data_IF_241460300361
#
_entry.id   IF_241460300361
#
_cell.length_a   1.000
_cell.length_b   1.000
_cell.length_c   1.000
_cell.angle_alpha   90.00
_cell.angle_beta   90.00
_cell.angle_gamma   90.00
#
_symmetry.space_group_name_H-M   'P 1'
#
loop_
_entity.id
_entity.type
_entity.pdbx_description
1 polymer ?
#
# COMPACT_ATOMS: atom_id res chain seq x y z
N UNK A 1 37.28 37.32 18.51
CA UNK A 1 35.62 37.13 17.96
C UNK A 1 34.40 37.51 18.51
N UNK A 2 33.65 38.09 18.23
CA UNK A 2 32.58 38.65 19.16
C UNK A 2 31.79 38.05 19.29
N UNK A 3 31.18 37.98 21.13
CA UNK A 3 30.10 37.14 21.57
C UNK A 3 28.68 36.86 20.96
N UNK A 4 28.86 38.31 20.52
CA UNK A 4 27.52 38.56 19.57
C UNK A 4 27.34 38.71 18.49
N UNK A 5 28.08 37.91 17.62
CA UNK A 5 28.21 37.43 16.40
C UNK A 5 27.44 35.85 16.68
N UNK A 6 28.45 35.38 17.56
CA UNK A 6 28.28 33.82 17.77
C UNK A 6 26.97 33.17 17.78
N UNK A 7 26.10 34.14 19.06
CA UNK A 7 25.10 34.33 19.41
C UNK A 7 23.96 34.15 18.22
N UNK A 8 24.14 35.06 17.20
CA UNK A 8 23.64 35.19 16.26
C UNK A 8 23.42 34.55 15.27
N UNK A 9 24.76 33.22 15.13
CA UNK A 9 24.59 32.15 13.99
C UNK A 9 24.20 31.24 14.50
N UNK A 10 24.30 30.87 15.99
CA UNK A 10 23.47 29.64 16.27
C UNK A 10 21.93 29.83 16.51
N UNK A 11 21.35 30.87 16.56
CA UNK A 11 19.91 31.57 16.60
C UNK A 11 19.17 31.28 15.31
N UNK A 12 19.92 31.99 14.24
CA UNK A 12 19.47 31.75 13.00
C UNK A 12 20.17 29.74 12.29
N UNK A 13 20.84 29.59 12.41
CA UNK A 13 21.47 28.33 11.85
C UNK A 13 20.96 27.43 12.41
N UNK A 14 20.86 27.04 13.86
CA UNK A 14 20.70 25.70 14.59
C UNK A 14 19.10 25.84 14.22
N UNK A 15 17.73 26.60 13.78
CA UNK A 15 17.01 26.18 13.23
C UNK A 15 16.67 25.65 11.85
N UNK A 16 17.56 26.24 11.22
CA UNK A 16 17.41 25.83 9.60
C UNK A 16 18.23 24.31 9.51
N UNK A 17 19.35 24.34 10.29
CA UNK A 17 19.69 22.27 10.97
C UNK A 17 18.83 21.86 11.31
N UNK A 18 18.01 22.07 11.70
CA UNK A 18 16.87 21.21 12.57
C UNK A 18 15.79 20.70 11.36
N UNK A 19 15.04 21.88 10.63
CA UNK A 19 14.05 21.95 9.78
C UNK A 19 14.38 21.08 8.79
N UNK A 20 16.40 21.25 8.57
CA UNK A 20 16.57 20.18 7.22
C UNK A 20 16.43 18.79 7.67
N UNK A 21 16.85 18.43 9.13
CA UNK A 21 17.30 17.05 9.60
C UNK A 21 15.70 16.35 9.72
N UNK A 22 14.65 17.38 9.85
CA UNK A 22 13.14 17.01 10.00
C UNK A 22 12.69 16.47 8.50
N UNK A 23 12.95 17.43 7.68
CA UNK A 23 12.58 17.35 5.97
C UNK A 23 13.63 15.86 5.19
N UNK A 24 14.87 15.27 6.52
CA UNK A 24 15.09 14.52 5.77
C UNK A 24 14.76 13.03 5.85
N UNK A 25 14.53 13.49 7.35
CA UNK A 25 13.82 11.83 7.91
C UNK A 25 12.35 11.65 7.82
N UNK A 26 11.66 12.63 6.49
CA UNK A 26 10.49 12.49 5.68
C UNK A 26 10.84 11.20 4.57
N UNK A 27 12.05 11.22 3.95
CA UNK A 27 12.58 10.91 2.73
C UNK A 27 13.65 9.61 2.71
N UNK A 28 13.97 9.15 4.19
CA UNK A 28 14.59 7.60 3.63
C UNK A 28 13.18 6.56 4.08
N UNK A 29 12.98 6.05 2.77
CA UNK A 29 12.67 5.10 2.84
C UNK A 29 13.07 3.56 3.32
N UNK A 30 13.17 3.25 4.27
CA UNK A 30 13.61 2.14 5.12
C UNK A 30 13.20 1.02 4.60
N UNK A 31 14.18 0.73 3.92
CA UNK A 31 14.15 -1.17 3.14
C UNK A 31 14.58 -1.55 4.73
N UNK A 32 13.99 -1.72 5.12
CA UNK A 32 13.80 -3.23 6.38
C UNK A 32 12.24 -3.76 6.96
N UNK A 33 12.14 -4.87 6.61
CA UNK A 33 10.82 -5.65 7.31
C UNK A 33 10.98 -5.33 8.93
N UNK A 34 9.56 -4.43 9.30
CA UNK A 34 9.60 -4.80 10.65
C UNK A 34 7.70 -4.46 11.03
N UNK A 35 7.35 -5.39 11.86
CA UNK A 35 6.06 -5.51 12.17
C UNK A 35 5.50 -3.95 12.20
N UNK A 36 4.49 -3.57 11.64
CA UNK A 36 3.23 -2.18 11.94
C UNK A 36 3.01 -2.42 13.04
N UNK A 37 3.30 -1.76 14.55
CA UNK A 37 2.39 -1.92 15.63
C UNK A 37 1.55 -0.53 15.91
N UNK A 38 0.62 -0.42 14.48
CA UNK A 38 -0.84 0.45 14.73
C UNK A 38 -2.06 -0.05 13.74
N UNK A 39 -2.80 -0.64 14.65
CA UNK A 39 -3.90 -1.90 14.66
C UNK A 39 -4.33 -1.94 13.42
N UNK A 40 -2.96 -2.88 12.80
CA UNK A 40 -2.84 -3.43 11.67
C UNK A 40 -4.68 -3.98 11.23
N UNK A 41 -5.07 -3.77 10.26
CA UNK A 41 -6.02 -4.28 9.80
C UNK A 41 -5.65 -5.44 8.76
N UNK A 42 -5.29 -6.45 9.58
CA UNK A 42 -4.99 -7.82 8.89
C UNK A 42 -5.84 -7.75 7.50
N UNK A 43 -5.71 -7.89 6.19
CA UNK A 43 -6.48 -8.07 5.46
C UNK A 43 -5.58 -9.86 4.75
N UNK A 44 -6.24 -10.63 4.62
CA UNK A 44 -6.08 -11.72 4.09
C UNK A 44 -6.25 -11.82 2.59
N UNK A 45 -4.86 -11.53 1.81
CA UNK A 45 -5.03 -11.82 0.13
C UNK A 45 -5.28 -12.93 -0.33
N UNK A 46 -5.88 -13.09 -1.58
CA UNK A 46 -6.79 -14.14 -1.89
C UNK A 46 -5.02 -14.47 -2.65
N UNK A 47 -4.43 -15.67 -2.48
CA UNK A 47 -2.99 -15.72 -3.17
C UNK A 47 -3.29 -17.52 -3.89
N UNK A 48 -2.90 -17.69 -4.91
CA UNK A 48 -2.69 -18.87 -5.83
C UNK A 48 -1.43 -20.09 -5.69
N UNK A 49 -1.57 -21.41 -5.54
CA UNK A 49 -0.95 -22.24 -4.90
C UNK A 49 1.28 -21.92 -4.71
N UNK A 50 1.60 -20.62 -5.42
CA UNK A 50 2.61 -20.31 -5.73
C UNK A 50 2.74 -18.56 -5.03
N UNK A 51 1.72 -18.84 -3.88
CA UNK A 51 2.22 -17.37 -3.25
C UNK A 51 1.91 -16.12 -3.81
N UNK A 52 1.30 -15.95 -5.27
CA UNK A 52 0.55 -15.23 -5.91
C UNK A 52 -0.53 -14.35 -5.77
N UNK A 53 -1.11 -13.11 -5.84
CA UNK A 53 -2.37 -13.34 -5.77
C UNK A 53 -3.07 -13.43 -7.00
N UNK A 54 -4.22 -14.25 -7.15
CA UNK A 54 -5.38 -15.06 -7.76
C UNK A 54 -5.79 -14.22 -8.46
N UNK A 55 -6.07 -14.33 -9.87
CA UNK A 55 -7.48 -13.42 -10.11
C UNK A 55 -7.14 -12.13 -10.14
N UNK A 56 -6.11 -11.61 -10.23
CA UNK A 56 -5.67 -9.89 -9.85
C UNK A 56 -4.43 -9.56 -10.90
N UNK A 57 -4.76 -8.31 -11.38
CA UNK A 57 -3.39 -7.26 -12.44
C UNK A 57 -3.60 -5.79 -12.02
N UNK A 58 -2.78 -5.37 -12.12
CA UNK A 58 -2.56 -3.89 -12.54
C UNK A 58 -2.03 -3.23 -10.76
N UNK A 59 -1.66 -1.59 -11.22
CA UNK A 59 -1.02 -1.26 -10.06
C UNK A 59 -2.22 0.16 -9.59
N UNK A 60 -2.07 0.26 -8.53
CA UNK A 60 -2.82 1.30 -7.79
C UNK A 60 -2.35 2.08 -6.92
N UNK A 61 -3.46 3.13 -6.58
CA UNK A 61 -2.73 4.30 -5.15
C UNK A 61 -3.94 4.27 -4.32
N UNK A 62 -4.96 3.50 -4.67
CA UNK A 62 -6.36 3.85 -3.72
C UNK A 62 -7.39 2.99 -4.22
N UNK A 63 -7.90 2.78 -3.34
CA UNK A 63 -8.94 1.37 -3.04
C UNK A 63 -10.29 1.66 -4.55
N UNK A 64 -10.76 2.69 -4.71
CA UNK A 64 -11.52 2.76 -6.06
C UNK A 64 -10.51 3.12 -7.19
N UNK A 65 -9.60 2.49 -6.88
CA UNK A 65 -8.70 2.50 -8.54
C UNK A 65 -9.33 1.24 -9.27
N UNK A 66 -9.35 0.27 -7.81
CA UNK A 66 -9.38 -1.49 -8.85
C UNK A 66 -10.89 -1.63 -8.25
N UNK A 67 -11.33 -2.55 -9.25
CA UNK A 67 -12.87 -2.91 -9.94
C UNK A 67 -12.45 -4.53 -10.14
N UNK A 68 -13.68 -5.30 -9.86
CA UNK A 68 -13.76 -6.35 -10.59
C UNK A 68 -14.55 -6.37 -12.17
N UNK A 69 -13.75 -7.11 -12.77
CA UNK A 69 -13.68 -7.00 -14.51
C UNK A 69 -13.63 -8.48 -14.63
N UNK A 70 -13.12 -8.37 -16.15
CA UNK A 70 -13.37 -10.16 -16.82
C UNK A 70 -15.03 -10.29 -17.22
N UNK A 71 -15.09 -11.43 -17.63
CA UNK A 71 -16.59 -11.82 -18.23
C UNK A 71 -17.43 -12.21 -17.04
N UNK A 72 -17.13 -12.78 -16.05
CA UNK A 72 -17.53 -13.19 -14.91
C UNK A 72 -17.54 -11.75 -13.69
N UNK A 73 -17.02 -11.20 -13.85
CA UNK A 73 -16.36 -10.67 -13.01
C UNK A 73 -15.29 -10.69 -11.79
N UNK A 74 -14.80 -11.45 -12.34
CA UNK A 74 -13.67 -12.35 -11.83
C UNK A 74 -12.46 -11.95 -11.43
N UNK A 75 -11.86 -10.85 -12.54
CA UNK A 75 -10.37 -10.37 -12.13
C UNK A 75 -10.24 -9.04 -11.47
N UNK A 76 -9.60 -8.97 -9.92
CA UNK A 76 -9.59 -7.71 -9.53
C UNK A 76 -8.17 -7.12 -10.06
N UNK A 77 -8.70 -5.30 -11.15
CA UNK A 77 -7.79 -4.80 -11.62
C UNK A 77 -8.28 -3.26 -11.62
N UNK A 78 -7.58 -2.53 -12.01
CA UNK A 78 -7.40 -1.15 -12.30
C UNK A 78 -7.79 -0.78 -13.43
N UNK A 79 -8.11 -1.54 -14.89
CA UNK A 79 -8.61 -1.49 -16.45
C UNK A 79 -9.46 -2.64 -16.72
N UNK A 80 -10.10 -2.33 -17.70
CA UNK A 80 -11.43 -3.68 -18.22
C UNK A 80 -10.32 -4.79 -18.38
N UNK A 81 -10.38 -5.95 -18.10
CA UNK A 81 -9.83 -7.35 -18.90
C UNK A 81 -11.09 -8.35 -19.63
N UNK A 82 -10.11 -8.61 -20.43
CA UNK A 82 -10.98 -9.13 -21.42
C UNK A 82 -10.47 -10.80 -21.23
N UNK A 83 -11.73 -11.59 -20.97
CA UNK A 83 -11.27 -13.21 -20.25
C UNK A 83 -12.23 -13.70 -20.96
N UNK A 84 -12.17 -15.20 -21.04
CA UNK A 84 -12.86 -16.28 -21.83
C UNK A 84 -13.91 -16.22 -20.69
N UNK A 85 -15.40 -16.88 -20.56
CA UNK A 85 -16.73 -16.70 -19.96
C UNK A 85 -16.39 -18.27 -19.45
N UNK A 86 -15.58 -19.08 -18.85
CA UNK A 86 -15.14 -19.95 -18.66
C UNK A 86 -16.19 -20.70 -17.40
N UNK A 87 -17.08 -21.51 -16.89
CA UNK A 87 -17.01 -21.87 -15.37
C UNK A 87 -16.04 -22.38 -14.89
N UNK A 88 -15.12 -21.41 -13.82
CA UNK A 88 -14.20 -21.92 -13.37
C UNK A 88 -14.75 -21.26 -11.60
N UNK A 89 -13.75 -21.76 -10.50
CA UNK A 89 -14.30 -21.28 -9.12
C UNK A 89 -13.13 -19.56 -8.71
N UNK A 90 -14.17 -18.55 -8.46
CA UNK A 90 -13.88 -17.70 -8.43
C UNK A 90 -14.22 -16.85 -7.03
N UNK A 91 -13.38 -15.95 -6.01
CA UNK A 91 -13.50 -15.80 -5.18
C UNK A 91 -15.09 -15.35 -4.98
N UNK A 92 -15.35 -15.72 -4.14
CA UNK A 92 -17.62 -15.25 -4.04
C UNK A 92 -17.17 -13.83 -3.54
N UNK A 93 -17.75 -13.19 -4.28
CA UNK A 93 -18.05 -11.32 -3.63
C UNK A 93 -18.47 -11.16 -2.56
N UNK A 94 -19.22 -11.78 -1.96
CA UNK A 94 -19.70 -12.01 -0.56
C UNK A 94 -18.32 -11.89 0.60
N UNK A 95 -17.30 -13.02 -0.55
CA UNK A 95 -16.16 -12.96 0.92
C UNK A 95 -15.20 -12.71 1.29
N UNK A 96 -14.48 -12.07 -0.59
CA UNK A 96 -13.87 -11.23 -0.85
C UNK A 96 -13.93 -9.55 -1.19
N UNK A 97 -13.25 -8.87 -1.17
CA UNK A 97 -13.23 -7.47 -1.88
C UNK A 97 -12.16 -7.33 -3.06
N UNK A 98 -12.44 -6.60 -3.54
CA UNK A 98 -11.67 -6.12 -5.19
C UNK A 98 -11.25 -4.70 -4.27
N UNK A 99 -9.89 -4.06 -4.30
CA UNK A 99 -9.25 -3.35 -4.11
C UNK A 99 -7.60 -3.34 -3.87
N UNK A 100 -7.16 -2.02 -2.90
CA UNK A 100 -6.15 -1.91 -3.57
C UNK A 100 -4.81 -2.03 -2.24
N UNK A 101 -3.86 -3.00 -2.08
CA UNK A 101 -3.46 -3.44 -1.32
C UNK A 101 -1.75 -3.38 -1.71
N UNK A 102 -1.17 -3.24 -1.38
CA UNK A 102 0.23 -2.70 -1.22
C UNK A 102 0.68 -2.33 -2.71
N UNK A 103 0.08 -0.99 -3.70
CA UNK A 103 -0.22 -0.44 -4.62
C UNK A 103 -0.35 -2.02 -5.51
N UNK A 104 -0.94 -2.79 -5.21
CA UNK A 104 -1.93 -3.71 -6.21
C UNK A 104 -2.75 -4.16 -6.23
N UNK A 105 -3.82 -3.98 -7.12
CA UNK A 105 -4.96 -4.94 -7.05
C UNK A 105 -5.04 -6.15 -6.84
N UNK A 106 -6.23 -6.34 -5.89
CA UNK A 106 -5.94 -7.78 -5.15
C UNK A 106 -7.34 -8.22 -4.85
N UNK A 107 -7.68 -9.21 -4.55
CA UNK A 107 -8.80 -10.05 -4.16
C UNK A 107 -8.67 -9.84 -2.31
N UNK A 108 -9.09 -9.43 -1.17
CA UNK A 108 -8.72 -9.69 -0.01
C UNK A 108 -10.17 -9.54 0.92
N UNK A 109 -9.96 -10.11 1.78
CA UNK A 109 -10.70 -10.19 3.01
C UNK A 109 -10.57 -9.73 4.27
N UNK A 110 -11.26 -9.14 5.44
CA UNK A 110 -10.57 -8.76 6.54
C UNK A 110 -10.03 -10.10 7.21
N UNK A 111 -8.63 -10.51 7.67
CA UNK A 111 -8.48 -11.17 8.76
C UNK A 111 -8.94 -11.37 9.97
N UNK A 112 -9.99 -12.47 10.17
CA UNK A 112 -10.48 -12.31 11.47
C UNK A 112 -9.07 -12.91 12.77
N UNK A 113 -9.21 -12.08 14.06
CA UNK A 113 -8.26 -12.53 15.01
C UNK A 113 -8.67 -13.48 15.14
N UNK A 114 -7.91 -14.67 15.23
CA UNK A 114 -7.96 -16.24 16.14
C UNK A 114 -7.82 -16.22 17.52
#
# INVERSE_FOLDING_TARGET
>A
MNKSLIAFLIIVLFPLIILSIFYFSKHSSDNNSQPSDNETQRFDILVNDKGQPQMATGNCNQNSDCFPTGCSSQVCANHEVFTTCEVVDFPEKETYSCGCIENRCVWYRQGSKI
#
